data_IF_150014758110
#
_entry.id   IF_150014758110
#
_cell.length_a   1.000
_cell.length_b   1.000
_cell.length_c   1.000
_cell.angle_alpha   90.00
_cell.angle_beta   90.00
_cell.angle_gamma   90.00
#
_symmetry.space_group_name_H-M   'P 1'
#
loop_
_entity.id
_entity.type
_entity.pdbx_description
1 polymer ?
#
# COMPACT_ATOMS: atom_id res chain seq x y z
N UNK A 1 7.14 -32.54 -3.01
CA UNK A 1 6.36 -31.77 -4.06
C UNK A 1 5.16 -31.13 -4.71
N UNK A 2 4.41 -32.49 -5.09
CA UNK A 2 3.26 -32.40 -5.96
C UNK A 2 2.06 -31.68 -5.20
N UNK A 3 1.97 -31.56 -3.96
CA UNK A 3 1.14 -30.83 -3.00
C UNK A 3 1.40 -29.38 -3.70
N UNK A 4 2.70 -28.76 -3.19
CA UNK A 4 2.97 -27.06 -3.42
C UNK A 4 2.86 -27.04 -5.03
N UNK A 5 3.17 -27.79 -6.22
CA UNK A 5 2.57 -27.71 -7.87
C UNK A 5 1.13 -27.35 -7.48
N UNK A 6 0.24 -28.49 -7.27
CA UNK A 6 -1.26 -27.84 -7.07
C UNK A 6 -1.58 -27.06 -6.73
N UNK A 7 -1.50 -26.62 -5.82
CA UNK A 7 -1.44 -25.34 -4.66
C UNK A 7 -1.14 -23.89 -5.64
N UNK A 8 -0.24 -24.04 -6.46
CA UNK A 8 0.29 -22.95 -7.36
C UNK A 8 -0.55 -22.96 -8.36
N UNK A 9 -0.98 -23.72 -9.03
CA UNK A 9 -1.35 -23.94 -10.28
C UNK A 9 -3.27 -23.38 -9.63
N UNK A 10 -3.77 -23.72 -8.68
CA UNK A 10 -5.06 -23.54 -8.25
C UNK A 10 -5.29 -22.25 -8.23
N UNK A 11 -3.88 -21.40 -7.43
CA UNK A 11 -3.57 -20.16 -7.45
C UNK A 11 -4.12 -19.27 -8.44
N UNK A 12 -3.27 -19.47 -9.71
CA UNK A 12 -2.87 -18.78 -10.54
C UNK A 12 -4.60 -19.35 -11.57
N UNK A 13 -5.20 -20.22 -11.63
CA UNK A 13 -6.34 -20.14 -11.62
C UNK A 13 -7.47 -18.80 -11.52
N UNK A 14 -7.84 -18.97 -10.10
CA UNK A 14 -8.21 -18.02 -9.03
C UNK A 14 -7.81 -16.80 -10.03
N UNK A 15 -6.53 -16.23 -9.78
CA UNK A 15 -6.10 -15.05 -9.70
C UNK A 15 -6.63 -14.90 -11.82
N UNK A 16 -6.12 -15.94 -12.40
CA UNK A 16 -6.62 -15.19 -14.02
C UNK A 16 -8.24 -14.91 -14.30
N UNK A 17 -9.17 -15.71 -12.68
CA UNK A 17 -10.42 -15.99 -13.42
C UNK A 17 -10.78 -14.63 -12.33
N UNK A 18 -10.66 -13.87 -11.18
CA UNK A 18 -10.62 -12.56 -10.90
C UNK A 18 -10.01 -11.43 -12.15
N UNK A 19 -9.35 -11.67 -12.87
CA UNK A 19 -8.54 -10.77 -13.88
C UNK A 19 -9.33 -10.78 -15.36
N UNK A 20 -10.31 -12.63 -15.64
CA UNK A 20 -11.10 -12.15 -16.33
C UNK A 20 -12.14 -11.28 -15.72
N UNK A 21 -12.71 -11.45 -14.93
CA UNK A 21 -13.74 -10.77 -14.03
C UNK A 21 -13.66 -9.09 -13.70
N UNK A 22 -12.17 -8.98 -13.88
CA UNK A 22 -11.87 -7.25 -14.19
C UNK A 22 -11.76 -6.59 -15.92
N UNK A 23 -11.38 -7.08 -16.08
CA UNK A 23 -11.76 -7.13 -17.61
C UNK A 23 -12.79 -7.34 -18.41
N UNK A 24 -14.08 -7.94 -17.94
CA UNK A 24 -14.87 -8.13 -18.84
C UNK A 24 -16.39 -7.08 -18.45
N UNK A 25 -16.16 -6.40 -19.70
CA UNK A 25 -17.08 -5.39 -19.76
C UNK A 25 -18.63 -5.53 -19.07
N UNK A 26 -18.89 -6.84 -19.41
CA UNK A 26 -20.50 -7.40 -18.71
C UNK A 26 -19.78 -7.77 -17.20
N UNK A 27 -19.11 -7.44 -16.35
CA UNK A 27 -19.35 -7.91 -14.92
C UNK A 27 -20.42 -7.07 -14.18
N UNK A 28 -21.70 -7.78 -13.99
CA UNK A 28 -22.81 -7.80 -13.50
C UNK A 28 -22.47 -6.77 -12.09
N UNK A 29 -23.08 -5.54 -12.15
CA UNK A 29 -23.04 -4.33 -11.52
C UNK A 29 -24.39 -5.01 -10.93
N UNK A 30 -24.36 -5.70 -9.46
CA UNK A 30 -25.23 -5.59 -8.66
C UNK A 30 -26.36 -5.26 -8.85
N UNK A 31 -27.33 -5.35 -9.45
CA UNK A 31 -28.90 -5.15 -9.32
C UNK A 31 -29.28 -6.48 -8.29
N UNK A 32 -28.43 -6.11 -7.27
CA UNK A 32 -29.41 -6.70 -5.82
C UNK A 32 -29.37 -5.85 -4.54
N UNK A 33 -30.10 -5.10 -4.35
CA UNK A 33 -30.17 -4.70 -2.34
C UNK A 33 -29.91 -5.64 -1.70
N UNK A 34 -29.23 -5.26 -0.57
CA UNK A 34 -29.68 -6.59 0.34
C UNK A 34 -27.99 -7.70 0.65
N UNK A 35 -26.85 -7.15 1.18
CA UNK A 35 -25.96 -7.93 1.48
C UNK A 35 -25.88 -7.36 3.26
N UNK A 36 -27.00 -8.12 3.73
CA UNK A 36 -27.03 -8.18 5.16
C UNK A 36 -26.75 -9.67 5.83
N UNK A 37 -25.49 -10.27 5.83
CA UNK A 37 -25.29 -11.58 6.44
C UNK A 37 -24.55 -12.10 7.28
N UNK A 38 -24.64 -12.55 8.59
CA UNK A 38 -24.19 -12.98 9.87
C UNK A 38 -22.57 -13.34 9.58
N UNK A 39 -22.08 -12.67 10.45
CA UNK A 39 -20.44 -12.90 11.14
C UNK A 39 -20.53 -14.44 11.83
N UNK A 40 -19.51 -15.22 10.88
CA UNK A 40 -18.89 -16.15 11.76
C UNK A 40 -17.30 -16.12 12.60
N UNK A 41 -17.37 -16.96 13.38
CA UNK A 41 -16.41 -16.66 14.47
C UNK A 41 -15.06 -16.71 14.66
N UNK A 42 -14.33 -16.86 13.58
CA UNK A 42 -12.61 -16.67 13.09
C UNK A 42 -12.85 -15.12 13.22
N UNK A 43 -13.20 -14.70 12.50
CA UNK A 43 -13.21 -12.87 12.24
C UNK A 43 -13.06 -12.42 13.52
N UNK A 44 -14.15 -12.60 14.60
CA UNK A 44 -14.41 -12.16 15.69
C UNK A 44 -12.93 -12.54 16.70
N UNK A 45 -12.55 -13.41 16.13
CA UNK A 45 -10.97 -13.34 17.30
C UNK A 45 -10.00 -12.88 16.48
N UNK A 46 -10.02 -12.99 15.58
CA UNK A 46 -8.56 -12.20 14.89
C UNK A 46 -8.22 -10.58 14.98
N UNK A 47 -10.17 -10.46 14.75
CA UNK A 47 -9.74 -9.06 14.77
C UNK A 47 -10.43 -8.59 16.33
N UNK A 48 -10.80 -9.43 17.19
CA UNK A 48 -10.91 -9.03 18.71
C UNK A 48 -9.70 -8.92 19.47
N UNK A 49 -8.60 -10.06 19.16
CA UNK A 49 -7.17 -10.39 19.31
C UNK A 49 -6.39 -8.42 18.64
N UNK A 50 -6.70 -8.01 17.49
CA UNK A 50 -5.81 -6.76 17.32
C UNK A 50 -7.29 -5.78 17.62
N UNK A 51 -7.93 -5.52 18.56
CA UNK A 51 -8.94 -4.39 19.21
C UNK A 51 -8.78 -4.78 20.52
N UNK A 52 -8.13 -5.74 21.07
CA UNK A 52 -7.52 -6.20 22.35
C UNK A 52 -6.76 -4.93 22.98
N UNK A 53 -5.97 -4.48 22.32
CA UNK A 53 -5.61 -3.02 22.77
C UNK A 53 -6.26 -2.33 23.47
N UNK A 54 -6.90 -2.62 24.61
CA UNK A 54 -7.99 -2.20 25.63
C UNK A 54 -6.69 -1.33 26.11
N UNK A 55 -6.91 0.05 26.24
CA UNK A 55 -5.77 1.14 26.55
C UNK A 55 -5.65 2.90 26.14
N UNK A 56 -6.74 3.37 26.69
CA UNK A 56 -7.10 5.05 26.49
C UNK A 56 -6.01 5.38 26.20
N UNK A 57 -6.20 6.04 24.24
CA UNK A 57 -5.41 7.33 24.45
C UNK A 57 -5.07 7.73 22.72
N UNK A 58 -5.20 6.48 21.86
CA UNK A 58 -4.05 6.62 20.82
C UNK A 58 -5.43 6.30 19.56
N UNK A 59 -6.58 5.77 19.79
CA UNK A 59 -7.73 5.85 18.86
C UNK A 59 -8.16 6.99 18.49
N UNK A 60 -8.45 7.26 17.18
CA UNK A 60 -8.95 7.95 16.24
C UNK A 60 -10.53 7.94 16.08
N UNK A 61 -10.57 9.10 16.54
CA UNK A 61 -12.22 9.25 16.59
C UNK A 61 -13.04 9.05 15.71
N UNK A 62 -13.23 8.32 14.65
CA UNK A 62 -14.04 8.74 13.54
C UNK A 62 -15.16 8.33 13.75
N UNK A 63 -16.20 9.20 13.04
CA UNK A 63 -17.63 9.04 13.10
C UNK A 63 -17.93 8.36 12.35
N UNK A 64 -18.30 7.45 12.06
CA UNK A 64 -19.19 6.45 10.69
C UNK A 64 -20.79 7.06 10.83
N UNK A 65 -20.85 8.19 10.28
CA UNK A 65 -22.09 8.38 10.67
C UNK A 65 -22.17 7.89 9.93
N UNK A 66 -23.77 6.75 9.43
CA UNK A 66 -24.47 6.04 8.77
C UNK A 66 -25.67 7.42 8.50
N UNK A 67 -25.85 8.28 9.28
CA UNK A 67 -26.80 8.79 8.88
C UNK A 67 -26.64 10.12 7.72
N UNK A 68 -25.36 10.14 6.99
CA UNK A 68 -24.78 11.21 5.95
C UNK A 68 -25.45 10.75 4.42
N UNK A 69 -26.08 12.18 3.83
CA UNK A 69 -26.83 12.19 2.64
C UNK A 69 -25.38 11.59 1.40
N UNK A 70 -24.39 12.05 1.85
CA UNK A 70 -23.37 12.46 0.81
C UNK A 70 -21.94 11.48 1.21
N UNK A 71 -21.68 10.46 0.69
CA UNK A 71 -20.43 9.68 1.18
C UNK A 71 -19.17 10.09 -0.23
N UNK A 72 -18.08 10.00 0.51
CA UNK A 72 -16.98 10.87 -0.25
C UNK A 72 -15.86 9.77 -0.20
N UNK A 73 -15.26 9.06 -1.47
CA UNK A 73 -13.83 8.36 -1.22
C UNK A 73 -13.10 8.90 -1.07
N UNK A 74 -11.57 9.11 -0.08
CA UNK A 74 -10.76 9.23 0.08
C UNK A 74 -9.84 9.15 0.06
N UNK A 75 -9.17 8.88 -0.75
CA UNK A 75 -7.57 8.44 -0.90
C UNK A 75 -6.08 8.89 -0.22
N UNK A 76 -5.92 8.44 0.47
CA UNK A 76 -4.82 8.16 1.71
C UNK A 76 -3.48 7.98 0.84
N UNK A 77 -2.99 8.93 0.22
CA UNK A 77 -1.77 8.56 -1.03
C UNK A 77 -0.41 8.78 -0.10
N UNK A 78 0.34 7.16 0.10
CA UNK A 78 1.63 7.04 0.62
C UNK A 78 2.43 7.06 -0.37
N UNK A 79 3.63 7.41 -0.51
CA UNK A 79 4.61 8.11 -1.29
C UNK A 79 4.73 6.23 -1.84
N UNK A 80 5.08 6.05 -2.76
CA UNK A 80 5.88 5.09 -3.59
C UNK A 80 5.19 3.80 -3.67
N UNK A 81 3.58 3.75 -3.42
CA UNK A 81 2.62 2.31 -2.92
C UNK A 81 1.94 2.37 -4.66
N UNK A 82 2.10 3.05 -5.57
CA UNK A 82 1.56 2.74 -6.60
C UNK A 82 0.13 3.86 -6.79
N UNK A 83 0.59 4.53 -5.82
CA UNK A 83 -0.55 5.49 -5.80
C UNK A 83 -1.26 6.45 -7.12
N UNK A 84 0.04 6.69 -7.74
CA UNK A 84 -0.07 7.22 -9.14
C UNK A 84 -0.89 6.40 -10.18
N UNK A 85 -1.05 5.43 -10.04
CA UNK A 85 -1.57 4.33 -10.67
C UNK A 85 -3.19 4.44 -10.49
N UNK A 86 -3.40 3.52 -9.28
CA UNK A 86 -4.79 4.00 -8.93
C UNK A 86 -5.73 5.42 -9.08
N UNK A 87 -4.72 6.35 -8.76
CA UNK A 87 -5.34 7.83 -8.98
C UNK A 87 -6.15 7.89 -10.41
N UNK A 88 -4.89 7.53 -11.54
CA UNK A 88 -5.38 7.23 -12.66
C UNK A 88 -6.35 6.59 -12.91
N UNK A 89 -6.71 5.19 -12.57
CA UNK A 89 -7.43 4.86 -12.85
C UNK A 89 -8.79 5.30 -12.23
N UNK A 90 -8.95 5.67 -10.86
CA UNK A 90 -10.35 6.42 -10.54
C UNK A 90 -10.33 7.84 -10.79
N UNK A 91 -9.57 8.44 -11.50
CA UNK A 91 -10.29 9.75 -12.38
C UNK A 91 -9.58 9.51 -13.58
N UNK A 92 -8.84 9.63 -14.79
CA UNK A 92 -8.46 9.47 -16.05
C UNK A 92 -9.02 8.67 -16.22
N UNK A 93 -8.73 7.41 -15.92
CA UNK A 93 -9.51 6.10 -17.18
C UNK A 93 -10.88 5.87 -16.60
N UNK A 94 -10.95 6.30 -15.36
CA UNK A 94 -12.45 6.83 -14.85
C UNK A 94 -12.88 5.14 -14.38
N UNK A 95 -14.30 5.36 -13.77
CA UNK A 95 -14.91 4.08 -13.03
C UNK A 95 -16.72 4.21 -13.71
N UNK A 96 -16.85 3.22 -13.88
CA UNK A 96 -18.11 2.45 -14.60
C UNK A 96 -19.45 3.59 -13.69
N UNK A 97 -20.46 4.23 -14.18
CA UNK A 97 -21.93 5.08 -13.71
C UNK A 97 -21.05 6.20 -12.74
N UNK A 98 -19.69 6.29 -12.72
CA UNK A 98 -19.39 7.54 -11.86
C UNK A 98 -18.49 8.66 -13.06
N UNK A 99 -18.68 9.87 -12.99
CA UNK A 99 -17.97 10.90 -13.67
C UNK A 99 -17.13 11.72 -12.97
N UNK A 100 -15.81 12.11 -14.01
CA UNK A 100 -15.08 13.45 -13.17
C UNK A 100 -15.21 14.43 -14.69
N UNK A 101 -15.26 14.89 -14.69
CA UNK A 101 -14.97 15.86 -15.50
C UNK A 101 -13.06 17.01 -15.81
N UNK A 102 -12.53 16.42 -16.24
CA UNK A 102 -11.35 16.80 -16.49
C UNK A 102 -10.94 17.93 -17.62
N UNK A 103 -10.46 18.86 -17.06
CA UNK A 103 -10.05 20.24 -17.47
C UNK A 103 -8.51 20.25 -17.75
N UNK A 104 -7.99 19.85 -18.97
CA UNK A 104 -6.36 19.69 -18.79
C UNK A 104 -5.77 18.67 -18.67
N UNK A 105 -4.52 18.78 -18.39
CA UNK A 105 -3.97 17.07 -17.65
C UNK A 105 -4.02 16.77 -16.61
N UNK A 106 -4.08 18.01 -15.25
CA UNK A 106 -3.47 17.58 -13.81
C UNK A 106 -4.38 17.48 -13.21
N UNK A 107 -6.09 18.03 -13.45
CA UNK A 107 -6.76 18.21 -12.16
C UNK A 107 -8.52 17.73 -13.10
N UNK A 108 -9.16 17.00 -12.21
CA UNK A 108 -10.94 16.37 -12.88
C UNK A 108 -11.88 16.65 -11.84
N UNK A 109 -12.53 17.29 -12.02
CA UNK A 109 -13.99 17.79 -11.16
C UNK A 109 -14.37 16.84 -10.77
N UNK A 110 -14.84 16.00 -9.56
CA UNK A 110 -15.21 14.51 -9.36
C UNK A 110 -16.34 14.80 -8.48
N UNK A 111 -17.82 15.32 -9.12
CA UNK A 111 -18.88 15.81 -8.36
C UNK A 111 -20.17 14.79 -9.21
N UNK A 112 -21.36 15.03 -8.11
CA UNK A 112 -22.20 13.61 -8.20
C UNK A 112 -23.18 14.62 -9.18
N UNK A 113 -24.30 14.15 -9.10
CA UNK A 113 -25.13 15.64 -10.18
C UNK A 113 -25.87 16.76 -9.05
N UNK A 114 -25.97 16.54 -8.20
CA UNK A 114 -26.19 17.55 -7.01
C UNK A 114 -25.07 18.62 -6.88
N UNK A 115 -23.97 18.38 -7.74
CA UNK A 115 -22.82 19.27 -6.98
C UNK A 115 -21.99 19.22 -6.09
N UNK A 116 -21.74 17.64 -5.39
CA UNK A 116 -20.94 17.74 -4.02
C UNK A 116 -20.10 16.84 -4.28
N UNK A 117 -18.80 16.88 -4.08
CA UNK A 117 -17.68 16.33 -4.28
C UNK A 117 -17.57 14.94 -3.79
N UNK A 118 -17.47 14.25 -4.52
CA UNK A 118 -17.64 12.60 -4.49
C UNK A 118 -16.09 11.88 -4.02
N UNK A 119 -14.94 12.28 -4.41
CA UNK A 119 -13.76 11.83 -4.33
C UNK A 119 -12.80 13.02 -4.26
N UNK A 120 -12.03 12.76 -3.11
CA UNK A 120 -10.64 13.26 -2.89
C UNK A 120 -9.59 12.56 -2.68
N UNK A 121 -8.65 12.93 -3.86
CA UNK A 121 -7.27 12.14 -4.42
C UNK A 121 -6.39 13.33 -5.16
N UNK A 122 -5.27 13.46 -5.56
CA UNK A 122 -4.64 14.58 -6.07
C UNK A 122 -5.11 14.84 -7.50
N UNK A 123 -5.88 13.58 -8.18
CA UNK A 123 -6.05 13.88 -9.49
C UNK A 123 -7.40 14.55 -9.37
N UNK A 124 -8.29 14.57 -8.63
CA UNK A 124 -9.85 15.34 -8.70
C UNK A 124 -9.19 16.54 -7.62
N UNK A 125 -9.64 16.73 -6.08
CA UNK A 125 -9.00 18.01 -5.31
C UNK A 125 -7.74 18.28 -5.59
N UNK A 126 -6.52 17.86 -5.99
CA UNK A 126 -5.56 17.89 -5.94
C UNK A 126 -4.60 17.65 -4.14
N UNK A 127 -3.96 18.23 -3.90
CA UNK A 127 -3.60 18.51 -2.67
C UNK A 127 -4.04 19.02 -1.48
N UNK A 128 -5.72 18.93 -1.19
CA UNK A 128 -6.70 19.60 -1.04
C UNK A 128 -6.05 19.78 1.08
N UNK A 129 -5.22 18.79 1.52
CA UNK A 129 -5.26 18.99 2.83
C UNK A 129 -3.31 19.23 3.02
N UNK A 130 -2.35 19.51 1.84
CA UNK A 130 -1.32 19.25 1.85
C UNK A 130 -0.39 17.94 0.82
N UNK A 131 0.74 18.01 0.50
CA UNK A 131 1.31 16.81 -0.61
C UNK A 131 1.78 16.35 0.53
N UNK A 132 0.74 14.72 0.20
CA UNK A 132 0.85 13.08 0.93
C UNK A 132 0.20 13.65 1.77
N UNK A 133 -0.91 14.45 2.09
CA UNK A 133 -1.49 14.35 3.61
C UNK A 133 -1.70 13.17 4.40
N UNK A 134 -1.01 13.04 5.49
CA UNK A 134 -1.40 11.90 6.04
C UNK A 134 -2.96 11.44 6.59
N UNK A 135 -3.05 10.62 7.07
CA UNK A 135 -4.56 10.03 7.72
C UNK A 135 -4.82 11.15 9.02
N UNK A 136 -3.82 11.57 9.70
CA UNK A 136 -4.01 12.59 10.90
C UNK A 136 -4.70 14.08 10.14
N UNK A 137 -3.42 14.69 9.20
CA UNK A 137 -3.83 16.03 8.42
C UNK A 137 -5.16 15.82 7.84
N UNK A 138 -5.39 14.73 6.93
CA UNK A 138 -6.61 14.74 6.43
C UNK A 138 -7.53 14.41 7.14
N UNK A 139 -7.48 13.99 8.64
CA UNK A 139 -8.73 14.13 9.42
C UNK A 139 -8.89 15.30 10.11
N UNK A 140 -8.18 16.46 10.36
CA UNK A 140 -8.09 17.42 10.60
C UNK A 140 -8.59 18.46 9.59
N UNK A 141 -8.48 18.32 8.19
CA UNK A 141 -8.87 19.44 7.40
C UNK A 141 -9.80 19.04 6.08
N UNK A 142 -10.13 18.20 5.92
CA UNK A 142 -10.64 17.79 4.99
C UNK A 142 -12.57 18.13 4.64
N UNK A 143 -13.07 18.15 6.18
CA UNK A 143 -14.62 18.40 6.10
C UNK A 143 -14.63 20.12 5.72
N UNK A 144 -13.75 21.23 6.46
CA UNK A 144 -13.50 22.63 6.25
C UNK A 144 -12.88 22.65 4.88
N UNK A 145 -11.91 22.21 4.18
CA UNK A 145 -11.49 22.25 2.96
C UNK A 145 -13.08 22.09 1.58
N UNK A 146 -13.86 20.53 1.89
CA UNK A 146 -14.35 20.51 1.06
C UNK A 146 -15.78 21.30 1.18
N UNK A 147 -16.34 22.09 2.36
CA UNK A 147 -17.23 23.04 2.69
C UNK A 147 -17.02 23.98 2.12
N UNK A 148 -15.40 24.54 1.77
CA UNK A 148 -15.00 25.56 0.76
C UNK A 148 -15.86 25.34 -1.06
N UNK A 149 -14.92 24.19 -0.55
CA UNK A 149 -14.92 24.26 -2.44
C UNK A 149 -16.45 23.83 -2.40
N UNK A 150 -17.04 23.11 -2.25
CA UNK A 150 -18.83 22.63 -2.49
C UNK A 150 -19.18 24.14 -2.59
N UNK A 151 -19.28 24.90 -2.13
CA UNK A 151 -19.53 26.26 -1.55
C UNK A 151 -21.28 25.68 -0.45
N UNK A 152 -20.81 24.90 0.31
CA UNK A 152 -22.47 24.69 1.46
C UNK A 152 -21.41 23.89 2.38
N UNK A 153 -22.29 24.08 3.23
CA UNK A 153 -21.81 22.86 4.75
C UNK A 153 -22.67 21.88 4.63
N UNK A 154 -22.24 20.39 3.93
CA UNK A 154 -22.39 19.08 3.77
C UNK A 154 -22.04 18.36 5.22
N UNK A 155 -22.59 17.97 5.86
CA UNK A 155 -22.59 16.53 6.64
C UNK A 155 -22.57 15.57 5.87
N UNK A 156 -20.73 14.53 5.42
CA UNK A 156 -20.38 13.75 4.70
C UNK A 156 -19.84 12.28 5.25
N UNK A 157 -20.39 11.58 4.97
CA UNK A 157 -19.67 10.37 5.46
C UNK A 157 -18.15 10.48 4.44
N UNK A 158 -16.71 9.91 5.31
CA UNK A 158 -15.69 9.76 4.54
C UNK A 158 -15.52 8.49 4.13
N UNK A 159 -15.17 7.63 3.24
CA UNK A 159 -14.59 6.49 3.27
C UNK A 159 -12.85 6.45 2.95
N UNK A 160 -12.11 6.37 3.63
CA UNK A 160 -10.72 5.99 3.41
C UNK A 160 -10.09 5.27 2.98
N UNK A 161 -9.57 4.90 2.33
CA UNK A 161 -8.79 3.87 1.26
C UNK A 161 -7.22 4.27 1.03
N UNK A 162 -6.82 3.58 1.05
CA UNK A 162 -4.96 3.45 0.92
C UNK A 162 -4.46 2.66 -0.28
N UNK A 163 -3.42 2.53 -0.43
CA UNK A 163 -2.67 1.20 -0.81
C UNK A 163 -0.96 1.29 -0.08
N UNK A 164 -0.96 0.19 -0.04
CA UNK A 164 0.90 -0.31 1.02
C UNK A 164 1.27 -1.18 0.13
N UNK A 165 2.38 -1.22 0.18
CA UNK A 165 3.65 -1.78 -0.55
C UNK A 165 4.88 -2.72 0.83
N UNK A 166 5.43 -3.13 -0.16
CA UNK A 166 6.73 -4.31 0.91
C UNK A 166 7.61 -3.02 1.53
N UNK A 167 7.59 -2.67 2.89
CA UNK A 167 8.33 -1.64 3.28
C UNK A 167 10.19 -1.24 2.67
N UNK A 168 10.97 -2.34 2.39
CA UNK A 168 12.02 -2.25 2.14
C UNK A 168 12.17 -1.74 0.33
N UNK A 169 11.43 -2.48 -0.04
CA UNK A 169 11.00 -1.94 -1.71
C UNK A 169 10.22 -0.49 -1.96
N UNK A 170 9.58 -0.04 -1.15
CA UNK A 170 9.08 1.44 -1.09
C UNK A 170 10.20 2.43 -0.53
N UNK A 171 10.76 1.75 0.81
CA UNK A 171 12.43 2.49 0.63
C UNK A 171 13.06 3.20 -0.10
N UNK A 172 13.71 1.72 -0.88
CA UNK A 172 14.37 2.03 -1.76
C UNK A 172 14.27 2.91 -3.28
N UNK A 173 12.49 2.58 -3.16
CA UNK A 173 12.30 3.51 -4.61
C UNK A 173 11.64 4.93 -4.07
N UNK A 174 11.94 4.64 -2.82
CA UNK A 174 12.01 6.35 -2.63
C UNK A 174 13.19 7.13 -2.21
N UNK A 175 14.02 6.75 -2.10
CA UNK A 175 15.43 7.31 -1.76
C UNK A 175 15.90 7.13 -3.43
N UNK A 176 15.63 6.21 -4.35
CA UNK A 176 15.87 6.50 -5.66
C UNK A 176 14.80 7.53 -6.54
N UNK A 177 13.81 8.35 -6.05
CA UNK A 177 12.96 9.64 -6.56
C UNK A 177 13.66 10.50 -5.79
N UNK A 178 14.22 11.03 -4.58
CA UNK A 178 14.68 11.36 -3.66
C UNK A 178 16.14 12.01 -4.53
N UNK A 179 16.92 10.98 -5.24
CA UNK A 179 18.28 11.03 -5.62
C UNK A 179 18.09 11.48 -6.83
N UNK A 180 16.72 11.68 -7.63
CA UNK A 180 16.42 12.14 -8.35
C UNK A 180 16.52 13.86 -8.56
N UNK A 181 16.07 14.56 -7.45
CA UNK A 181 15.50 15.50 -6.85
C UNK A 181 14.18 15.74 -6.56
N UNK A 182 13.41 14.58 -5.95
CA UNK A 182 12.27 15.19 -5.50
C UNK A 182 12.60 15.25 -4.25
N UNK A 183 11.76 16.39 -3.35
CA UNK A 183 11.94 16.89 -1.96
C UNK A 183 10.81 16.95 -1.25
N UNK A 184 9.62 16.67 -1.65
CA UNK A 184 8.54 16.70 -0.74
C UNK A 184 8.40 17.59 -0.19
N UNK A 185 9.03 18.67 -0.30
CA UNK A 185 9.11 19.94 0.50
C UNK A 185 7.87 20.44 0.83
N UNK A 186 6.83 20.53 0.37
CA UNK A 186 5.88 21.20 0.55
C UNK A 186 4.23 20.29 0.71
N UNK A 187 5.14 19.14 1.99
CA UNK A 187 4.62 18.73 2.56
C UNK A 187 4.17 19.65 4.06
N UNK A 188 3.02 19.76 4.66
CA UNK A 188 3.14 20.13 5.53
C UNK A 188 2.91 19.85 6.83
N UNK A 189 3.10 18.68 6.98
CA UNK A 189 2.76 17.69 8.07
C UNK A 189 1.99 18.11 9.45
N UNK A 190 0.92 18.85 9.04
CA UNK A 190 0.18 19.20 10.28
C UNK A 190 -0.37 18.09 11.07
N UNK A 191 -0.25 18.85 12.38
CA UNK A 191 -0.92 17.76 13.36
C UNK A 191 -1.16 18.94 14.55
N UNK A 192 -2.82 18.76 15.03
CA UNK A 192 -2.95 20.07 15.58
C UNK A 192 -3.05 20.87 15.29
N UNK A 193 -3.74 20.74 13.66
CA UNK A 193 -3.74 22.23 12.55
C UNK A 193 -1.92 23.23 12.66
N UNK A 194 -1.12 22.47 12.96
CA UNK A 194 0.18 22.97 13.14
C UNK A 194 1.47 22.34 12.39
N UNK A 195 2.35 22.94 12.02
CA UNK A 195 3.21 22.53 10.83
C UNK A 195 4.67 22.30 12.20
N UNK A 196 5.26 20.89 12.24
CA UNK A 196 6.03 20.75 13.35
C UNK A 196 7.34 21.77 13.52
N UNK A 197 7.60 22.04 15.28
CA UNK A 197 8.82 23.03 15.04
C UNK A 197 9.91 21.98 14.50
N UNK A 198 11.16 22.78 14.48
CA UNK A 198 12.39 22.53 13.72
C UNK A 198 13.10 21.82 14.90
N UNK A 199 12.57 21.92 15.91
CA UNK A 199 13.15 20.72 16.88
C UNK A 199 12.70 19.63 17.04
N UNK A 200 11.52 19.31 16.42
CA UNK A 200 10.86 18.09 16.25
C UNK A 200 11.29 17.55 14.74
N UNK A 201 11.33 18.67 13.85
CA UNK A 201 11.78 17.90 12.23
C UNK A 201 12.01 19.12 11.23
N UNK A 202 13.52 18.43 11.12
CA UNK A 202 14.20 19.63 10.04
C UNK A 202 15.00 18.57 8.92
N UNK A 203 14.14 19.21 7.57
CA UNK A 203 14.30 18.17 6.34
C UNK A 203 15.93 17.94 6.46
N UNK A 204 16.09 16.28 5.44
CA UNK A 204 17.64 16.09 5.95
C UNK A 204 18.68 16.86 4.99
N UNK A 205 18.03 17.48 3.65
CA UNK A 205 18.94 17.91 3.09
C UNK A 205 19.90 19.68 3.83
N UNK A 206 19.11 20.02 5.38
CA UNK A 206 19.86 20.83 5.89
C UNK A 206 20.69 20.44 6.72
N UNK A 207 20.99 18.87 6.93
CA UNK A 207 21.89 18.54 8.05
C UNK A 207 23.28 18.71 7.39
N UNK A 208 23.35 19.21 6.34
CA UNK A 208 24.81 19.40 5.45
C UNK A 208 24.99 20.87 5.82
N UNK A 209 25.90 21.48 7.03
CA UNK A 209 25.98 22.86 6.98
C UNK A 209 26.45 23.91 6.04
N UNK A 210 27.08 22.90 5.29
CA UNK A 210 28.65 23.95 4.58
C UNK A 210 27.53 24.06 2.98
N UNK A 211 26.39 23.99 3.02
CA UNK A 211 25.59 24.03 1.68
C UNK A 211 24.00 24.15 1.91
N UNK A 212 23.91 25.65 2.84
CA UNK A 212 22.87 26.61 2.92
C UNK A 212 22.04 26.71 2.02
N UNK A 213 22.73 26.63 0.98
CA UNK A 213 21.93 27.17 -0.77
C UNK A 213 21.11 25.88 -1.12
N UNK A 214 21.42 24.53 -0.64
CA UNK A 214 21.09 23.58 -1.55
C UNK A 214 19.50 23.32 -0.93
N UNK A 215 18.41 23.57 -1.81
CA UNK A 215 17.07 23.48 -1.80
C UNK A 215 16.56 21.54 -2.21
N UNK A 216 17.42 20.81 -2.40
CA UNK A 216 17.53 19.24 -3.19
C UNK A 216 18.71 18.55 -2.46
N UNK A 217 17.76 17.21 -1.89
CA UNK A 217 18.54 16.03 -1.39
C UNK A 217 19.20 15.41 -2.72
N UNK A 218 19.26 16.27 -3.82
CA UNK A 218 19.63 15.12 -5.44
C UNK A 218 20.77 14.36 -5.02
N UNK A 219 21.55 13.25 -5.40
CA UNK A 219 22.38 12.58 -5.47
C UNK A 219 22.68 12.25 -4.16
N UNK A 220 22.27 11.76 -3.15
CA UNK A 220 21.94 11.45 -1.83
C UNK A 220 22.66 10.21 -1.83
N UNK A 221 23.88 9.54 -1.38
CA UNK A 221 24.15 8.56 -1.21
C UNK A 221 22.96 7.83 -0.25
N UNK A 222 22.56 5.88 -0.64
CA UNK A 222 22.04 5.46 -0.04
C UNK A 222 22.54 5.19 1.66
N UNK A 223 23.78 5.37 2.07
CA UNK A 223 23.79 5.85 3.43
C UNK A 223 23.64 6.49 4.26
N UNK A 224 24.16 7.89 3.86
CA UNK A 224 23.69 9.43 4.23
C UNK A 224 22.18 9.33 4.13
N UNK A 225 21.14 8.48 3.39
CA UNK A 225 19.66 8.71 3.06
C UNK A 225 19.58 7.92 4.45
N UNK A 226 20.11 6.52 4.75
CA UNK A 226 19.69 6.13 5.99
C UNK A 226 19.81 6.55 7.42
N UNK A 227 21.05 7.31 7.68
CA UNK A 227 21.39 7.77 8.85
C UNK A 227 20.93 8.73 8.89
N UNK A 228 20.24 9.20 8.10
CA UNK A 228 19.36 10.98 8.49
C UNK A 228 18.84 10.44 9.61
N UNK A 229 18.56 10.97 10.79
CA UNK A 229 17.58 11.04 12.13
C UNK A 229 16.21 11.78 11.99
N UNK A 230 16.30 12.21 10.97
CA UNK A 230 14.69 13.17 10.36
C UNK A 230 14.15 12.73 9.09
N UNK A 231 14.75 11.32 8.73
CA UNK A 231 13.97 10.98 7.19
C UNK A 231 13.04 10.43 7.51
N UNK A 232 11.99 11.09 6.75
CA UNK A 232 10.26 11.10 6.71
C UNK A 232 10.21 9.08 5.89
N UNK A 233 11.09 9.00 5.27
CA UNK A 233 11.05 7.60 4.47
C UNK A 233 11.37 6.81 5.61
N UNK A 234 11.92 6.64 6.75
CA UNK A 234 11.67 5.88 7.79
C UNK A 234 10.40 5.14 8.39
N UNK A 235 10.13 4.37 8.74
CA UNK A 235 8.56 4.04 9.30
C UNK A 235 7.43 4.53 8.51
N UNK A 236 7.42 5.03 7.02
CA UNK A 236 6.70 6.41 6.51
C UNK A 236 5.24 5.54 6.63
N UNK A 237 4.97 4.06 6.04
CA UNK A 237 3.88 4.04 5.96
C UNK A 237 2.86 3.61 7.59
N UNK A 238 3.49 3.27 8.44
CA UNK A 238 3.26 3.59 10.16
C UNK A 238 2.60 4.86 10.58
N UNK A 239 3.80 5.63 10.16
CA UNK A 239 3.71 7.45 10.63
C UNK A 239 2.52 7.73 10.09
N UNK A 240 2.57 7.59 8.48
CA UNK A 240 1.57 8.07 8.03
C UNK A 240 -0.21 7.71 8.04
N UNK A 241 -0.01 6.33 8.84
CA UNK A 241 -1.70 5.91 9.08
C UNK A 241 -2.29 5.94 10.44
N UNK A 242 -1.05 6.12 11.60
CA UNK A 242 -1.02 6.27 12.85
C UNK A 242 -1.94 7.52 12.94
N UNK A 243 -2.61 7.70 14.48
CA UNK A 243 -3.19 9.02 14.69
C UNK A 243 -2.11 9.92 15.83
N UNK A 244 -1.50 10.50 14.73
CA UNK A 244 0.00 11.32 15.79
C UNK A 244 -0.61 12.90 16.54
N UNK A 245 -1.90 13.20 16.28
CA UNK A 245 -2.44 14.30 17.33
C UNK A 245 -2.46 13.19 18.87
N UNK A 246 -2.93 12.20 18.76
CA UNK A 246 -2.78 11.42 20.45
C UNK A 246 -1.72 11.36 20.30
N UNK A 247 -0.37 11.07 19.52
CA UNK A 247 0.90 10.68 19.99
C UNK A 247 2.07 12.10 19.98
N UNK A 248 1.72 13.08 20.54
CA UNK A 248 2.25 14.27 20.36
C UNK A 248 3.00 14.66 19.07
N UNK A 249 2.18 14.79 18.23
CA UNK A 249 2.78 14.73 16.72
C UNK A 249 4.48 14.43 16.40
N UNK A 250 4.88 15.41 16.13
CA UNK A 250 6.18 14.54 15.69
C UNK A 250 6.99 15.09 16.47
N UNK A 251 6.83 15.37 18.05
CA UNK A 251 8.00 15.05 19.45
C UNK A 251 9.40 13.86 19.18
N UNK A 252 8.20 12.56 18.70
CA UNK A 252 8.86 11.62 18.74
C UNK A 252 9.92 10.88 17.51
N UNK A 253 9.69 12.07 16.33
CA UNK A 253 9.93 11.29 14.67
C UNK A 253 10.99 11.06 14.94
N UNK A 254 12.00 11.78 15.86
CA UNK A 254 13.89 10.81 15.77
C UNK A 254 13.46 9.75 16.01
N UNK A 255 12.91 9.60 17.54
CA UNK A 255 12.88 8.43 17.89
C UNK A 255 12.17 6.48 17.02
N UNK A 256 10.98 7.08 16.90
CA UNK A 256 10.69 6.29 15.81
C UNK A 256 10.99 6.00 14.69
N UNK A 257 11.90 7.25 14.03
CA UNK A 257 13.19 6.86 13.16
C UNK A 257 14.51 6.14 13.43
N UNK A 258 14.52 5.57 14.57
CA UNK A 258 16.10 5.01 14.67
C UNK A 258 15.89 3.49 14.26
N UNK A 259 17.30 3.20 13.87
CA UNK A 259 16.96 1.78 13.49
C UNK A 259 16.62 0.73 14.98
N UNK A 260 16.07 -0.33 14.49
CA UNK A 260 15.60 -1.01 15.32
C UNK A 260 15.78 -3.03 14.79
N UNK A 261 16.92 -3.38 16.15
CA UNK A 261 17.42 -4.70 15.48
C UNK A 261 16.18 -5.30 16.46
N UNK A 262 14.74 -6.03 15.94
CA UNK A 262 14.21 -6.34 16.86
C UNK A 262 13.67 -7.55 15.83
N UNK A 263 12.92 -8.88 16.23
CA UNK A 263 12.31 -9.71 15.65
C UNK A 263 10.99 -9.53 16.50
N UNK A 264 11.06 -9.66 17.71
CA UNK A 264 9.44 -9.86 18.16
C UNK A 264 9.26 -8.43 19.06
N UNK A 265 7.88 -8.28 18.87
CA UNK A 265 7.34 -6.87 19.20
C UNK A 265 7.40 -7.09 20.67
N UNK A 266 7.87 -7.87 21.71
CA UNK A 266 7.99 -7.91 22.53
C UNK A 266 8.89 -7.21 23.29
N UNK A 267 9.78 -6.96 22.43
CA UNK A 267 11.05 -5.94 22.78
C UNK A 267 11.30 -4.97 22.66
N UNK A 268 9.90 -4.12 22.28
CA UNK A 268 9.56 -2.90 21.78
C UNK A 268 9.48 -1.86 22.91
N UNK A 269 10.04 -0.84 22.74
CA UNK A 269 9.33 0.13 22.92
C UNK A 269 8.58 0.43 23.55
N UNK A 270 7.81 1.24 24.15
CA UNK A 270 6.46 2.02 24.07
C UNK A 270 6.16 3.16 23.32
N UNK A 271 7.01 4.37 23.03
CA UNK A 271 6.99 4.95 21.97
C UNK A 271 6.83 4.18 20.40
N UNK A 272 7.49 3.07 20.17
CA UNK A 272 7.24 2.77 19.16
C UNK A 272 6.35 1.55 18.94
N UNK A 273 5.78 1.04 19.70
CA UNK A 273 4.94 0.40 20.31
C UNK A 273 3.19 0.99 20.20
N UNK A 274 3.11 2.19 20.71
CA UNK A 274 2.02 2.95 20.57
C UNK A 274 1.67 3.50 19.31
N UNK A 275 2.70 3.90 17.91
CA UNK A 275 2.58 4.28 17.12
C UNK A 275 2.04 2.84 15.94
N UNK A 276 2.65 1.89 16.39
CA UNK A 276 2.50 0.69 15.06
C UNK A 276 1.06 -0.05 15.96
N UNK A 277 0.37 0.30 16.82
CA UNK A 277 -0.92 0.02 17.13
C UNK A 277 -1.66 0.96 17.00
N UNK A 278 -1.93 2.47 17.06
CA UNK A 278 -2.13 3.37 15.89
C UNK A 278 -2.57 3.08 14.80
N UNK A 279 -1.56 3.00 13.81
CA UNK A 279 -1.46 2.28 12.66
C UNK A 279 -2.66 1.12 12.39
N UNK A 280 -1.96 0.26 13.31
CA UNK A 280 -2.52 -1.33 12.99
C UNK A 280 -4.37 -1.04 13.75
N UNK A 281 -4.57 -0.12 14.34
CA UNK A 281 -6.03 0.56 14.69
C UNK A 281 -6.53 1.01 13.43
N UNK A 282 -6.25 1.79 13.16
CA UNK A 282 -6.62 2.51 12.06
C UNK A 282 -7.15 2.22 10.74
N UNK A 283 -6.16 0.80 10.10
CA UNK A 283 -5.97 0.08 9.23
C UNK A 283 -7.15 -1.01 9.83
N UNK A 284 -7.52 -1.19 10.62
CA UNK A 284 -8.76 -2.30 10.63
C UNK A 284 -10.23 -1.11 10.81
N UNK A 285 -9.84 -0.37 11.60
CA UNK A 285 -11.04 0.28 11.29
C UNK A 285 -11.77 1.24 10.83
N UNK A 286 -10.84 2.14 10.50
CA UNK A 286 -10.73 4.13 10.13
C UNK A 286 -10.85 3.67 8.25
N UNK A 287 -9.50 3.01 8.00
CA UNK A 287 -9.05 3.05 6.33
C UNK A 287 -10.44 1.52 6.07
N UNK A 288 -11.02 1.97 5.03
CA UNK A 288 -12.46 0.93 4.57
C UNK A 288 -12.17 0.00 3.84
N UNK A 289 -11.03 0.24 2.99
CA UNK A 289 -10.31 -0.87 1.86
C UNK A 289 -8.88 -0.36 1.98
N UNK A 290 -8.06 -1.42 1.01
CA UNK A 290 -6.73 -0.83 0.96
C UNK A 290 -6.18 -1.93 0.12
N UNK A 291 -4.97 -1.82 -0.70
CA UNK A 291 -4.70 -2.29 -2.06
C UNK A 291 -2.75 -2.63 -1.76
N UNK A 292 -2.42 -3.44 -1.79
CA UNK A 292 -1.02 -3.94 -2.00
C UNK A 292 -0.04 -4.19 -3.38
N UNK A 293 0.89 -3.12 -3.07
CA UNK A 293 1.34 -2.62 -4.64
C UNK A 293 1.59 -3.86 -5.27
N UNK A 294 2.27 -5.10 -5.02
CA UNK A 294 2.67 -6.29 -5.20
C UNK A 294 1.70 -7.55 -5.38
N UNK A 295 0.62 -6.75 -5.48
CA UNK A 295 -0.56 -8.01 -5.71
C UNK A 295 -2.18 -6.83 -6.34
N UNK A 296 -1.44 -5.81 -7.57
CA UNK A 296 -2.28 -5.16 -7.78
C UNK A 296 -3.93 -5.72 -8.57
N UNK A 297 -3.64 -6.97 -9.05
CA UNK A 297 -5.26 -7.91 -9.66
C UNK A 297 -6.14 -8.14 -8.12
N UNK A 298 -5.09 -8.73 -7.21
CA UNK A 298 -6.14 -8.73 -5.83
C UNK A 298 -6.80 -7.31 -5.41
N UNK A 299 -5.47 -6.66 -5.28
CA UNK A 299 -6.23 -5.58 -5.05
C UNK A 299 -6.97 -4.05 -5.41
N UNK A 300 -6.77 -4.53 -6.88
CA UNK A 300 -8.56 -3.71 -7.56
C UNK A 300 -9.20 -4.72 -7.59
N UNK A 301 -9.88 -5.83 -7.17
CA UNK A 301 -10.17 -7.07 -7.18
C UNK A 301 -11.12 -6.48 -5.14
N UNK A 302 -10.35 -6.55 -4.81
CA UNK A 302 -10.78 -5.80 -3.39
C UNK A 302 -11.38 -4.21 -3.25
N UNK A 303 -10.49 -3.54 -4.07
CA UNK A 303 -10.94 -2.40 -3.86
C UNK A 303 -12.43 -1.91 -4.47
N UNK A 304 -12.74 -2.40 -5.91
CA UNK A 304 -13.96 -2.51 -6.37
C UNK A 304 -15.22 -3.01 -5.33
N UNK A 305 -15.22 -4.06 -4.59
CA UNK A 305 -15.94 -4.96 -3.85
C UNK A 305 -16.33 -4.23 -2.19
N UNK A 306 -15.28 -3.30 -2.00
CA UNK A 306 -15.18 -2.96 -0.89
C UNK A 306 -15.94 -1.00 -0.99
N UNK A 307 -15.19 -0.85 -1.92
CA UNK A 307 -15.88 0.68 -2.20
C UNK A 307 -17.00 1.24 -3.05
N UNK A 308 -17.53 -0.41 -3.28
CA UNK A 308 -18.70 -0.58 -4.40
C UNK A 308 -18.65 0.44 -5.62
N UNK A 309 -17.51 0.36 -6.36
CA UNK A 309 -16.65 1.11 -7.40
C UNK A 309 -16.55 -0.10 -8.21
N UNK A 310 -16.86 0.28 -10.20
CA UNK A 310 -15.79 -0.78 -11.12
C UNK A 310 -15.33 0.33 -11.94
N UNK A 311 -13.43 -0.28 -12.04
CA UNK A 311 -12.90 0.63 -12.60
C UNK A 311 -12.85 0.30 -13.94
N UNK A 312 -12.98 1.01 -15.08
CA UNK A 312 -12.95 1.07 -16.33
C UNK A 312 -11.91 0.58 -17.10
N UNK A 313 -11.31 0.53 -16.32
CA UNK A 313 -9.67 -0.28 -16.51
C UNK A 313 -8.61 -1.01 -15.55
N UNK A 314 -8.41 -2.24 -16.20
CA UNK A 314 -7.56 -2.97 -15.15
C UNK A 314 -6.42 -2.20 -14.75
N UNK A 315 -5.65 -2.41 -13.42
CA UNK A 315 -4.52 -1.91 -12.75
C UNK A 315 -3.36 -2.70 -14.12
N UNK A 316 -3.15 -3.72 -14.81
CA UNK A 316 -2.81 -4.30 -15.46
C UNK A 316 -3.14 -4.75 -16.57
N UNK A 317 -2.53 -4.20 -17.70
CA UNK A 317 -2.63 -3.72 -19.45
C UNK A 317 -2.27 -5.02 -20.46
N UNK A 318 -2.92 -5.06 -20.99
CA UNK A 318 -3.33 -6.23 -21.51
C UNK A 318 -1.77 -7.26 -23.14
N UNK A 319 -1.77 -5.41 -23.73
CA UNK A 319 -0.93 -5.41 -24.96
C UNK A 319 0.35 -5.98 -24.60
N UNK A 320 0.97 -5.98 -23.32
CA UNK A 320 1.90 -6.40 -23.00
C UNK A 320 2.42 -7.42 -22.15
N UNK A 321 1.94 -8.33 -22.14
CA UNK A 321 1.77 -9.26 -21.06
C UNK A 321 3.59 -10.25 -21.14
N UNK A 322 4.20 -10.10 -22.40
CA UNK A 322 5.23 -10.64 -22.40
C UNK A 322 6.17 -9.76 -21.45
N UNK A 323 6.11 -8.34 -21.25
CA UNK A 323 6.72 -7.06 -20.74
C UNK A 323 6.78 -6.73 -20.09
N UNK A 324 5.63 -7.34 -19.73
CA UNK A 324 4.64 -6.93 -18.25
C UNK A 324 4.85 -7.89 -16.84
N UNK A 325 5.18 -9.16 -17.55
CA UNK A 325 5.73 -10.51 -16.71
C UNK A 325 6.99 -9.95 -16.07
N UNK A 326 8.10 -8.94 -16.31
CA UNK A 326 9.11 -8.69 -16.12
C UNK A 326 8.75 -7.64 -15.59
N UNK A 327 7.87 -6.20 -15.70
CA UNK A 327 8.07 -5.26 -15.22
C UNK A 327 6.90 -5.13 -13.41
N UNK A 328 6.11 -6.19 -13.58
CA UNK A 328 5.64 -6.90 -12.69
C UNK A 328 6.33 -7.83 -11.33
N UNK A 329 6.95 -8.21 -11.76
CA UNK A 329 8.08 -8.96 -10.95
C UNK A 329 9.13 -8.23 -10.52
N UNK A 330 9.99 -7.10 -11.14
CA UNK A 330 10.88 -6.51 -11.31
C UNK A 330 10.61 -4.85 -11.35
N UNK A 331 10.12 -4.25 -10.36
CA UNK A 331 10.12 -2.97 -10.15
C UNK A 331 11.66 -1.76 -10.00
N UNK A 332 12.10 -1.00 -10.17
CA UNK A 332 13.34 -0.61 -10.20
C UNK A 332 13.92 -0.82 -8.85
N UNK A 333 13.10 -0.80 -7.47
CA UNK A 333 13.06 -1.14 -6.49
C UNK A 333 13.58 -2.52 -5.95
N UNK A 334 13.02 -3.49 -6.78
CA UNK A 334 13.02 -4.75 -6.65
C UNK A 334 15.10 -5.46 -7.70
N UNK A 335 15.13 -4.71 -8.57
CA UNK A 335 16.31 -4.86 -9.22
C UNK A 335 17.48 -4.38 -7.98
N UNK A 336 17.39 -3.13 -7.45
CA UNK A 336 17.99 -2.44 -6.74
C UNK A 336 18.55 -3.27 -5.60
N UNK A 337 17.49 -3.70 -5.20
CA UNK A 337 17.48 -4.92 -3.69
C UNK A 337 18.06 -6.28 -4.00
N UNK A 338 17.80 -6.88 -4.84
CA UNK A 338 18.91 -7.92 -5.57
C UNK A 338 20.49 -7.47 -5.76
N UNK A 339 20.84 -6.35 -5.49
CA UNK A 339 21.95 -6.43 -6.08
C UNK A 339 22.66 -5.66 -5.08
N UNK A 340 21.99 -5.27 -3.41
CA UNK A 340 22.47 -4.73 -2.63
C UNK A 340 23.21 -5.58 -1.81
N UNK A 341 25.00 -5.22 -1.04
CA UNK A 341 24.89 -6.56 0.30
C UNK A 341 23.83 -6.29 1.34
N UNK A 342 24.04 -7.13 1.50
CA UNK A 342 23.56 -7.91 2.89
C UNK A 342 22.92 -6.81 4.26
N UNK A 343 24.07 -6.35 4.81
CA UNK A 343 24.64 -5.55 5.96
C UNK A 343 23.38 -4.38 5.66
N UNK A 344 23.60 -3.68 4.51
CA UNK A 344 22.56 -2.47 4.25
C UNK A 344 21.75 -2.64 3.60
N UNK A 345 20.81 -3.96 3.54
CA UNK A 345 19.30 -4.68 3.11
C UNK A 345 19.11 -4.47 5.08
N UNK A 346 20.17 -5.19 5.57
CA UNK A 346 19.92 -5.56 7.47
C UNK A 346 19.76 -3.90 7.71
N UNK A 347 20.57 -2.73 7.38
CA UNK A 347 20.28 -1.25 8.07
C UNK A 347 19.05 -0.81 7.29
N UNK A 348 18.30 -0.92 5.97
CA UNK A 348 17.26 -0.58 5.45
C UNK A 348 16.18 -1.20 6.26
N UNK A 349 16.26 -2.82 6.87
CA UNK A 349 15.10 -3.25 7.62
C UNK A 349 14.97 -2.64 8.44
N UNK A 350 15.97 -2.44 9.82
CA UNK A 350 16.29 -1.46 11.09
C UNK A 350 15.55 -0.42 11.22
N UNK A 351 15.36 0.96 9.98
CA UNK A 351 15.11 1.59 10.10
C UNK A 351 13.65 1.79 9.63
N UNK A 352 13.15 0.54 8.75
CA UNK A 352 11.93 0.76 8.61
C UNK A 352 10.48 -0.77 9.13
N UNK A 353 11.97 -1.05 10.34
CA UNK A 353 11.33 -1.99 11.33
C UNK A 353 9.42 -1.92 11.75
N UNK A 354 8.95 -1.12 11.93
CA UNK A 354 7.83 -0.65 11.85
C UNK A 354 6.83 -1.19 10.89
N UNK A 355 6.74 -0.42 10.11
CA UNK A 355 6.36 -0.74 8.63
C UNK A 355 6.50 -1.97 8.27
N UNK A 356 7.48 -3.05 8.43
CA UNK A 356 7.25 -4.49 8.62
C UNK A 356 6.80 -4.76 8.96
N UNK A 357 6.51 -4.95 10.60
CA UNK A 357 5.10 -5.36 11.04
C UNK A 357 4.07 -4.92 10.90
N UNK A 358 3.48 -3.86 10.60
CA UNK A 358 2.59 -3.39 9.89
C UNK A 358 1.87 -4.26 8.82
N UNK A 359 3.07 -4.25 7.42
CA UNK A 359 3.01 -4.84 6.64
C UNK A 359 2.58 -5.97 6.35
N UNK A 360 3.26 -6.95 7.37
CA UNK A 360 3.16 -7.98 7.22
C UNK A 360 1.39 -8.18 8.50
N UNK A 361 1.16 -7.54 9.33
CA UNK A 361 -0.09 -7.36 9.65
C UNK A 361 -1.13 -7.25 8.61
N UNK A 362 -0.76 -5.96 7.62
CA UNK A 362 -1.65 -6.06 6.63
C UNK A 362 -1.79 -6.90 5.72
N UNK A 363 -0.79 -7.83 5.68
CA UNK A 363 -0.83 -8.92 4.62
C UNK A 363 -1.64 -9.49 4.92
N UNK A 364 -1.66 -10.38 6.32
CA UNK A 364 -2.76 -11.21 6.92
C UNK A 364 -4.05 -10.49 6.94
N UNK A 365 -3.87 -9.65 7.21
CA UNK A 365 -5.34 -9.25 6.94
C UNK A 365 -6.58 -8.62 5.99
N UNK A 366 -5.49 -8.50 4.51
CA UNK A 366 -5.78 -8.59 3.39
C UNK A 366 -6.07 -9.55 3.00
N UNK A 367 -5.22 -10.86 3.12
CA UNK A 367 -5.94 -12.17 2.77
C UNK A 367 -7.16 -12.50 3.69
N UNK A 368 -7.14 -12.40 4.63
CA UNK A 368 -8.40 -12.53 5.27
C UNK A 368 -10.05 -12.18 4.78
N UNK A 369 -9.44 -10.37 4.41
CA UNK A 369 -10.74 -9.55 3.80
C UNK A 369 -10.70 -10.61 2.25
N UNK A 370 -9.90 -10.72 1.57
CA UNK A 370 -9.89 -11.53 -0.04
C UNK A 370 -10.96 -12.46 -0.03
N UNK A 371 -10.52 -13.36 0.86
CA UNK A 371 -10.85 -14.82 1.12
C UNK A 371 -12.50 -14.52 1.62
N UNK A 372 -12.77 -13.45 2.27
CA UNK A 372 -14.64 -13.48 2.55
C UNK A 372 -14.89 -12.89 1.25
N UNK A 373 -14.66 -11.91 0.76
CA UNK A 373 -15.05 -11.07 -0.86
C UNK A 373 -14.99 -12.71 -1.61
N UNK A 374 -13.86 -13.61 -1.78
CA UNK A 374 -13.84 -14.53 -2.81
C UNK A 374 -15.18 -15.59 -2.83
N UNK A 375 -15.00 -16.01 -1.59
CA UNK A 375 -16.31 -17.31 -0.61
C UNK A 375 -17.27 -16.84 -1.53
N UNK A 376 -18.01 -15.46 -0.69
CA UNK A 376 -19.03 -14.89 -0.84
C UNK A 376 -19.57 -14.47 -2.42
N UNK A 377 -18.58 -14.21 -3.32
CA UNK A 377 -18.93 -13.34 -4.51
C UNK A 377 -19.94 -14.39 -5.45
N UNK A 378 -21.37 -14.27 -5.26
CA UNK A 378 -21.58 -14.76 -6.37
C UNK A 378 -21.48 -15.09 -7.56
N UNK A 379 -20.74 -14.15 -8.43
CA UNK A 379 -19.98 -13.92 -9.54
C UNK A 379 -19.64 -15.19 -9.49
N UNK A 380 -18.42 -15.61 -8.94
CA UNK A 380 -17.19 -16.59 -8.95
C UNK A 380 -17.85 -17.56 -9.05
N UNK A 381 -17.72 -18.89 -9.95
CA UNK A 381 -18.06 -20.03 -9.92
C UNK A 381 -17.44 -21.42 -8.80
N UNK A 382 -18.60 -21.93 -8.45
CA UNK A 382 -18.17 -22.53 -6.97
C UNK A 382 -17.23 -23.46 -7.25
N UNK A 383 -16.44 -24.02 -8.40
CA UNK A 383 -15.49 -24.77 -8.69
C UNK A 383 -13.74 -24.20 -8.20
N UNK A 384 -13.83 -23.13 -8.84
CA UNK A 384 -13.13 -21.47 -8.45
C UNK A 384 -12.62 -21.21 -6.98
N UNK A 385 -13.82 -21.31 -5.86
CA UNK A 385 -14.28 -21.37 -4.74
C UNK A 385 -13.78 -22.26 -4.06
N UNK A 386 -14.10 -23.54 -4.37
CA UNK A 386 -13.88 -24.98 -3.85
C UNK A 386 -12.15 -25.03 -3.03
N UNK A 387 -11.01 -25.02 -3.48
CA UNK A 387 -10.14 -25.17 -2.98
C UNK A 387 -10.04 -23.70 -1.23
N UNK A 388 -10.47 -22.85 -1.44
CA UNK A 388 -10.22 -21.19 -0.72
C UNK A 388 -11.16 -22.10 0.39
N UNK A 389 -12.90 -22.89 -0.03
CA UNK A 389 -13.29 -23.11 0.90
C UNK A 389 -13.08 -24.23 1.84
N UNK A 390 -12.23 -25.54 1.16
CA UNK A 390 -12.01 -26.20 1.87
C UNK A 390 -11.03 -25.88 2.80
N UNK A 391 -10.17 -25.37 2.19
CA UNK A 391 -8.82 -24.98 3.28
C UNK A 391 -9.56 -23.38 4.16
N UNK A 392 -10.01 -23.47 3.70
CA UNK A 392 -10.59 -22.21 4.90
C UNK A 392 -11.49 -22.82 6.17
N UNK A 393 -12.24 -23.86 6.15
CA UNK A 393 -12.92 -24.60 7.21
C UNK A 393 -11.92 -25.77 7.33
N UNK A 394 -11.29 -26.51 6.77
CA UNK A 394 -10.43 -27.37 7.74
C UNK A 394 -10.14 -26.84 8.59
N UNK A 395 -10.42 -27.79 9.70
CA UNK A 395 -9.39 -27.73 11.47
C UNK A 395 -8.05 -27.72 11.44
N UNK A 396 -8.04 -28.93 10.65
CA UNK A 396 -6.35 -29.13 10.47
C UNK A 396 -5.41 -28.13 9.82
N UNK A 397 -5.93 -27.03 9.19
CA UNK A 397 -5.40 -26.04 8.66
C UNK A 397 -5.46 -24.59 8.99
N UNK A 398 -6.12 -24.46 10.26
CA UNK A 398 -5.97 -23.23 10.59
C UNK A 398 -4.58 -21.67 10.89
N UNK A 399 -3.78 -22.42 9.44
CA UNK A 399 -2.70 -21.65 9.59
C UNK A 399 -2.88 -20.66 8.07
N UNK A 400 -3.22 -19.93 8.10
CA UNK A 400 -3.70 -18.86 7.12
C UNK A 400 -2.23 -18.97 5.95
N UNK A 401 -1.29 -20.01 6.24
CA UNK A 401 0.03 -19.59 5.18
C UNK A 401 -0.16 -21.05 3.88
N UNK A 402 -1.55 -21.81 4.11
CA UNK A 402 -1.45 -22.07 2.95
C UNK A 402 -2.33 -21.85 1.80
N UNK A 403 -3.54 -20.79 2.30
CA UNK A 403 -4.16 -19.66 1.91
C UNK A 403 -3.56 -18.73 1.16
N UNK A 404 -2.38 -18.77 2.13
CA UNK A 404 -1.23 -17.50 1.64
C UNK A 404 -0.54 -18.18 0.67
N UNK A 405 -0.35 -19.50 0.36
CA UNK A 405 0.41 -20.12 -0.70
C UNK A 405 -0.66 -20.18 -1.58
N UNK A 406 -1.38 -20.41 -1.64
CA UNK A 406 -2.59 -20.71 -2.80
C UNK A 406 -2.91 -19.13 -3.57
N UNK A 407 -3.38 -18.24 -2.75
CA UNK A 407 -3.55 -16.88 -3.22
C UNK A 407 -2.13 -15.90 -3.74
N UNK A 408 -1.58 -16.15 -2.88
CA UNK A 408 0.00 -15.43 -3.00
C UNK A 408 1.10 -15.48 -3.45
N UNK A 409 1.09 -17.27 -3.61
CA UNK A 409 2.40 -18.16 -4.47
C UNK A 409 2.81 -17.99 -5.80
N UNK A 410 3.70 -16.77 -6.24
CA UNK A 410 4.36 -16.77 -7.48
C UNK A 410 5.31 -17.95 -7.86
N UNK A 411 4.54 -18.00 -9.19
CA UNK A 411 5.08 -19.70 -10.18
C UNK A 411 7.12 -19.42 -10.15
N UNK A 412 7.50 -18.80 -9.19
CA UNK A 412 8.92 -18.35 -9.26
C UNK A 412 9.80 -19.33 -8.04
N UNK A 413 8.80 -19.18 -7.14
CA UNK A 413 9.34 -20.32 -5.67
C UNK A 413 9.32 -21.80 -6.24
N UNK A 414 8.85 -22.03 -7.16
CA UNK A 414 9.04 -23.27 -7.65
C UNK A 414 10.05 -23.59 -8.30
N UNK A 415 10.49 -22.77 -8.87
CA UNK A 415 11.68 -22.72 -9.48
C UNK A 415 12.78 -22.91 -9.23
N UNK A 416 13.10 -22.12 -8.09
CA UNK A 416 14.18 -21.50 -6.90
C UNK A 416 14.58 -23.00 -6.01
N UNK A 417 13.02 -23.66 -5.79
CA UNK A 417 13.22 -24.82 -5.14
C UNK A 417 13.73 -26.16 -5.72
N UNK A 418 13.84 -25.87 -7.51
CA UNK A 418 13.86 -27.00 -8.18
C UNK A 418 15.67 -27.26 -8.48
N UNK A 419 16.37 -25.54 -8.20
CA UNK A 419 17.39 -25.29 -8.40
C UNK A 419 18.55 -26.12 -7.27
N UNK A 420 17.87 -26.01 -5.92
CA UNK A 420 18.98 -26.47 -5.36
C UNK A 420 18.99 -28.47 -5.71
N UNK A 421 18.13 -28.68 -5.90
CA UNK A 421 18.03 -30.16 -5.94
C UNK A 421 18.29 -30.77 -7.42
N UNK A 422 19.05 -30.38 -8.06
CA UNK A 422 18.78 -31.10 -9.41
C UNK A 422 20.44 -30.65 -10.07
N UNK A 423 21.44 -31.17 -9.70
CA UNK A 423 22.22 -31.17 -10.54
C UNK A 423 22.38 -31.69 -12.25
N UNK A 424 22.57 -31.59 -13.12
CA UNK A 424 22.66 -32.26 -14.41
C UNK A 424 21.36 -32.29 -15.21
N UNK A 425 20.66 -31.39 -16.19
CA UNK A 425 20.43 -31.68 -17.48
C UNK A 425 19.70 -30.67 -18.50
N UNK A 426 20.59 -30.38 -19.27
CA UNK A 426 20.50 -29.53 -20.11
C UNK A 426 18.87 -29.15 -20.92
N UNK A 427 18.41 -28.39 -21.09
CA UNK A 427 17.16 -28.21 -21.84
C UNK A 427 16.03 -26.87 -21.51
N UNK A 428 16.92 -25.78 -22.54
CA UNK A 428 16.80 -24.29 -22.88
C UNK A 428 15.22 -23.80 -23.49
N UNK A 429 14.75 -23.33 -22.69
CA UNK A 429 13.51 -22.38 -23.55
C UNK A 429 14.18 -20.68 -22.56
N UNK A 430 15.70 -20.25 -22.43
CA UNK A 430 15.43 -19.06 -21.55
C UNK A 430 15.02 -18.06 -22.22
N UNK A 431 14.10 -17.22 -21.35
CA UNK A 431 14.74 -15.66 -21.25
C UNK A 431 15.75 -15.22 -21.56
N UNK A 432 16.26 -14.62 -22.87
CA UNK A 432 17.98 -14.94 -22.87
C UNK A 432 18.29 -13.84 -22.26
N UNK A 433 19.50 -14.72 -21.88
CA UNK A 433 20.49 -14.39 -20.71
C UNK A 433 21.14 -12.63 -21.07
N UNK A 434 21.32 -12.80 -21.97
CA UNK A 434 21.59 -11.57 -22.99
C UNK A 434 20.71 -10.18 -22.48
N UNK A 435 19.42 -10.25 -22.29
CA UNK A 435 18.80 -9.43 -21.87
C UNK A 435 18.49 -9.20 -20.25
N UNK A 436 18.80 -10.11 -19.35
CA UNK A 436 19.02 -9.88 -17.92
C UNK A 436 20.62 -9.85 -17.89
N UNK A 437 21.14 -9.81 -18.49
CA UNK A 437 22.75 -9.84 -18.28
C UNK A 437 23.03 -8.05 -18.81
N UNK A 438 22.24 -7.67 -19.67
CA UNK A 438 22.38 -6.44 -20.48
C UNK A 438 21.37 -5.45 -19.46
N UNK A 439 20.50 -5.81 -18.93
CA UNK A 439 19.98 -4.53 -18.13
C UNK A 439 20.98 -4.73 -16.66
N UNK A 440 21.20 -5.62 -15.98
CA UNK A 440 21.84 -5.78 -14.94
C UNK A 440 23.39 -5.20 -14.56
N UNK A 441 23.93 -5.47 -16.10
CA UNK A 441 25.28 -5.34 -16.44
C UNK A 441 25.50 -3.52 -16.27
N UNK A 442 24.06 -3.01 -17.09
CA UNK A 442 24.06 -1.75 -17.64
C UNK A 442 23.15 -0.53 -16.05
N UNK A 443 22.90 -1.24 -14.94
CA UNK A 443 22.66 -1.39 -13.68
C UNK A 443 24.10 -1.63 -12.93
N UNK A 444 24.80 -2.55 -13.07
CA UNK A 444 26.23 -2.97 -12.03
C UNK A 444 27.20 -1.86 -12.58
N UNK A 445 27.26 -1.60 -13.79
CA UNK A 445 28.31 -0.33 -14.08
C UNK A 445 27.91 0.93 -13.44
N UNK A 446 26.77 1.26 -13.34
CA UNK A 446 26.36 2.58 -12.97
C UNK A 446 25.79 2.22 -11.24
N UNK A 447 26.03 0.91 -10.86
CA UNK A 447 26.46 1.19 -9.25
C UNK A 447 27.73 1.20 -9.16
N UNK A 448 28.78 0.18 -9.76
CA UNK A 448 29.74 0.44 -9.56
C UNK A 448 30.15 2.00 -9.88
N UNK A 449 29.81 2.94 -10.46
CA UNK A 449 30.07 4.37 -10.30
C UNK A 449 29.55 5.38 -9.77
N UNK A 450 28.18 4.93 -8.86
CA UNK A 450 27.74 5.25 -7.82
C UNK A 450 28.11 5.06 -6.19
N UNK A 451 28.84 4.06 -6.66
CA UNK A 451 29.02 3.48 -5.11
C UNK A 451 30.71 3.88 -4.74
N UNK A 452 31.53 4.01 -6.50
CA UNK A 452 32.99 4.76 -6.23
C UNK A 452 33.19 5.43 -5.08
N UNK A 453 33.71 5.69 -3.91
CA UNK A 453 33.97 7.00 -3.23
C UNK A 453 33.65 8.08 -3.78
#
# INVERSE_FOLDING_TARGET
MKEYKLFCICGLIVGVVLLFYILSPYSPTCLLRSCTYKHYDGLADFLYAARSIKGNNYVMNYTKDNKSSVSVLVFVHIQKTAGTLVERRLVKDGLVGKTCHCFGRKRCNCQNPDGNTWLVSRYSTGWLCGLHADLTELNECIDNKLNKIDRRIVQRNYIYFTMLRDPINRFISEWLHIRRGATWQSATLRCHKQSPPLQHYKPCYFINENDMNSTIWSNVSLKSFIDCPYNLANNRQTRMLANLSNLNCYKHLTKWSQPLNITMITSMSSIHLTLLNSAKHNLINVIHCYGLSEYLIYSQYILQKCLHITFKRAFIEFNQIAYIKQRLLFTHATIIRTNLHQSILYDIENVNRLDIFLYNFAKQLFLYRLINYVLYDSNIPIHFKRPIHTLWHSYQFKSLNSLHYLLFSNLINAYNSTIINNNNSNGTIPVSETVLINENNKWNNRLLYDFSD
#
